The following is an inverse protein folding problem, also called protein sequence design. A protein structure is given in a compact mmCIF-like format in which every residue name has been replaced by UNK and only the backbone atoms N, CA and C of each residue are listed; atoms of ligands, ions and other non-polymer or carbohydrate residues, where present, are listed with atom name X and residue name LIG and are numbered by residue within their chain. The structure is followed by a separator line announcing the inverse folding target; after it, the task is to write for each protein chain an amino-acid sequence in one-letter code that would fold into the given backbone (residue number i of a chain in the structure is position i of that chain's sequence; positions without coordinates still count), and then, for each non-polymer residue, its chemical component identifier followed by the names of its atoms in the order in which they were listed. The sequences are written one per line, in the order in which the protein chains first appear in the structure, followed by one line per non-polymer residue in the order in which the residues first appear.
data_IF_496517497343
#
_entry.id   IF_496517497343
#
_cell.length_a   1.000
_cell.length_b   1.000
_cell.length_c   1.000
_cell.angle_alpha   90.00
_cell.angle_beta   90.00
_cell.angle_gamma   90.00
#
_symmetry.space_group_name_H-M   'P 1'
#
loop_
_entity.id
_entity.type
_entity.pdbx_description
1 polymer ?
#
# COMPACT_ATOMS: atom_id res chain seq x y z
N UNK A 1 8.69 -16.71 9.89
CA UNK A 1 8.01 -15.78 8.25
C UNK A 1 8.63 -14.38 8.84
N UNK A 2 9.51 -13.87 7.19
CA UNK A 2 9.99 -12.90 7.29
C UNK A 2 8.14 -12.19 7.03
N UNK A 3 8.58 -10.90 7.99
CA UNK A 3 7.35 -9.90 7.98
C UNK A 3 6.83 -9.71 6.67
N UNK A 4 5.93 -9.58 6.32
CA UNK A 4 4.81 -9.39 4.75
C UNK A 4 5.31 -8.05 4.54
N UNK A 5 5.95 -6.94 5.44
CA UNK A 5 6.17 -5.76 5.02
C UNK A 5 7.70 -5.26 4.34
N UNK A 6 8.55 -7.08 4.23
CA UNK A 6 9.82 -6.71 3.82
C UNK A 6 9.64 -7.24 2.06
N UNK A 7 8.86 -8.55 1.48
CA UNK A 7 8.02 -8.82 0.55
C UNK A 7 7.41 -8.02 0.01
N UNK A 8 6.82 -6.67 0.66
CA UNK A 8 6.08 -5.53 -0.49
C UNK A 8 6.94 -4.48 -0.30
N UNK A 9 8.26 -4.55 0.29
CA UNK A 9 9.42 -3.44 -0.50
C UNK A 9 10.30 -3.81 -1.25
N UNK A 10 10.48 -5.11 -1.93
CA UNK A 10 11.33 -5.63 -2.57
C UNK A 10 10.45 -5.66 -4.16
N UNK A 11 9.05 -5.58 -4.15
CA UNK A 11 7.93 -6.02 -5.78
C UNK A 11 8.05 -4.63 -6.49
N UNK A 12 7.61 -3.98 -7.62
CA UNK A 12 7.81 -2.72 -8.41
C UNK A 12 6.36 -2.57 -7.94
N UNK A 13 6.53 -1.10 -8.26
CA UNK A 13 5.32 -0.08 -7.91
C UNK A 13 3.84 -0.59 -8.15
N UNK A 14 4.22 -0.91 -9.96
CA UNK A 14 3.00 -1.37 -10.88
C UNK A 14 2.23 -3.07 -10.07
N UNK A 15 3.12 -3.34 -9.62
CA UNK A 15 2.55 -5.00 -8.80
C UNK A 15 1.88 -4.48 -7.80
N UNK A 16 2.23 -3.49 -6.97
CA UNK A 16 1.97 -2.99 -5.59
C UNK A 16 0.52 -2.46 -5.95
N UNK A 17 0.10 -1.92 -6.81
CA UNK A 17 -0.80 -1.22 -7.66
C UNK A 17 -2.01 -2.08 -8.20
N UNK A 18 -1.18 -3.35 -8.59
CA UNK A 18 -2.01 -4.20 -9.24
C UNK A 18 -2.58 -5.03 -7.67
N UNK A 19 -1.62 -5.31 -6.90
CA UNK A 19 -2.61 -5.83 -5.97
C UNK A 19 -3.39 -5.10 -4.81
N UNK A 20 -3.38 -3.52 -4.84
CA UNK A 20 -4.04 -3.03 -3.82
C UNK A 20 -5.65 -3.00 -5.08
N UNK A 21 -5.61 -3.20 -6.60
CA UNK A 21 -7.13 -3.22 -6.74
C UNK A 21 -7.35 -4.40 -6.93
N UNK A 22 -6.80 -6.00 -7.46
CA UNK A 22 -7.16 -6.93 -6.79
C UNK A 22 -8.13 -6.92 -5.19
N UNK A 23 -7.20 -6.55 -4.24
CA UNK A 23 -7.40 -6.49 -2.61
C UNK A 23 -9.17 -5.43 -2.60
N UNK A 24 -9.18 -4.66 -3.60
CA UNK A 24 -10.11 -3.63 -3.68
C UNK A 24 -11.86 -4.37 -4.08
N UNK A 25 -11.25 -5.09 -5.39
CA UNK A 25 -12.19 -5.49 -5.80
C UNK A 25 -12.96 -7.53 -4.85
N UNK A 26 -11.75 -7.56 -3.85
CA UNK A 26 -12.08 -8.72 -2.67
C UNK A 26 -12.98 -7.96 -1.77
N UNK A 27 -12.75 -7.00 -1.30
CA UNK A 27 -13.33 -6.07 -0.25
C UNK A 27 -14.53 -5.47 -0.88
N UNK A 28 -14.92 -5.45 -1.84
CA UNK A 28 -16.03 -5.39 -2.76
C UNK A 28 -17.24 -6.83 -1.96
N UNK A 29 -16.17 -7.85 -2.87
CA UNK A 29 -17.18 -8.53 -2.84
C UNK A 29 -17.31 -9.73 -1.68
N UNK A 30 -16.63 -9.11 -0.80
CA UNK A 30 -16.95 -9.55 0.80
C UNK A 30 -17.79 -8.68 1.29
N UNK A 31 -17.87 -7.32 1.18
CA UNK A 31 -18.77 -6.25 1.73
C UNK A 31 -20.53 -6.69 0.69
N UNK A 32 -20.29 -7.39 -0.52
CA UNK A 32 -21.57 -7.64 -0.80
C UNK A 32 -21.93 -8.91 0.10
N UNK A 33 -20.96 -10.32 0.24
CA UNK A 33 -21.25 -11.23 1.02
C UNK A 33 -21.77 -10.72 2.34
N UNK A 34 -21.07 -9.89 2.81
CA UNK A 34 -21.97 -9.23 4.49
C UNK A 34 -23.31 -8.61 4.02
N UNK A 35 -23.76 -8.08 3.26
CA UNK A 35 -24.49 -7.36 3.37
C UNK A 35 -25.85 -8.43 3.39
N UNK A 36 -25.76 -9.59 2.17
CA UNK A 36 -26.48 -10.89 1.52
C UNK A 36 -26.71 -12.05 3.26
N UNK A 37 -25.43 -11.50 4.28
CA UNK A 37 -25.76 -12.47 5.26
C UNK A 37 -24.99 -13.59 4.94
N UNK A 38 -24.58 -14.27 4.22
CA UNK A 38 -23.44 -15.00 3.45
C UNK A 38 -22.24 -15.27 3.45
N UNK A 39 -21.70 -14.49 4.97
CA UNK A 39 -20.22 -14.04 4.87
C UNK A 39 -19.36 -15.12 5.76
N UNK A 40 -18.70 -16.11 5.29
CA UNK A 40 -18.35 -17.23 5.96
C UNK A 40 -17.09 -16.39 7.07
N UNK A 41 -16.36 -15.35 6.53
CA UNK A 41 -15.09 -15.04 7.16
C UNK A 41 -15.24 -13.65 7.51
N UNK A 42 -15.74 -13.41 8.92
CA UNK A 42 -15.80 -11.58 9.22
C UNK A 42 -14.25 -11.25 9.08
N UNK A 43 -13.22 -11.54 9.86
CA UNK A 43 -12.12 -11.24 10.04
C UNK A 43 -11.14 -11.20 8.69
N UNK A 44 -11.75 -11.79 7.84
CA UNK A 44 -10.78 -11.89 6.21
C UNK A 44 -10.93 -10.12 5.64
N UNK A 45 -12.36 -9.76 6.24
CA UNK A 45 -12.46 -8.16 5.73
C UNK A 45 -11.60 -7.29 6.21
N UNK A 46 -11.11 -7.34 7.37
CA UNK A 46 -9.78 -6.89 8.55
C UNK A 46 -8.93 -7.20 7.60
N UNK A 47 -8.55 -8.31 7.37
CA UNK A 47 -7.24 -8.58 6.85
C UNK A 47 -6.76 -7.62 5.59
N UNK A 48 -8.05 -7.86 4.42
CA UNK A 48 -7.98 -7.06 3.60
C UNK A 48 -7.61 -5.88 3.23
N UNK A 49 -8.50 -5.37 4.63
CA UNK A 49 -8.38 -3.40 4.95
C UNK A 49 -6.80 -3.16 5.55
N UNK A 50 -6.53 -4.01 6.18
CA UNK A 50 -4.87 -4.06 6.49
C UNK A 50 -4.25 -4.12 5.68
N UNK A 51 -4.30 -4.89 4.87
CA UNK A 51 -3.17 -5.55 3.34
C UNK A 51 -3.16 -4.42 2.65
N UNK A 52 -4.43 -3.45 2.11
CA UNK A 52 -4.56 -2.34 1.24
C UNK A 52 -3.30 -1.22 2.04
N UNK A 53 -3.76 -0.98 3.23
CA UNK A 53 -3.07 0.52 3.99
C UNK A 53 -1.80 -0.11 3.97
N UNK A 54 -1.04 -1.33 3.87
CA UNK A 54 0.42 -1.59 4.37
C UNK A 54 1.30 -1.47 2.80
N UNK A 55 -0.02 -1.64 2.11
CA UNK A 55 0.67 -1.33 0.13
C UNK A 55 0.78 0.05 0.24
N UNK A 56 -0.58 0.52 0.63
CA UNK A 56 -0.38 2.39 0.44
C UNK A 56 0.93 3.00 1.29
N UNK A 57 0.82 2.63 2.55
CA UNK A 57 1.95 3.11 3.16
C UNK A 57 3.83 2.98 2.69
N UNK A 58 3.79 2.02 2.10
CA UNK A 58 4.80 0.99 1.30
C UNK A 58 5.02 2.50 -0.12
N UNK A 59 4.07 2.72 -0.64
CA UNK A 59 3.64 3.60 -1.99
C UNK A 59 4.29 4.94 -1.45
N UNK A 60 3.61 5.28 -0.10
CA UNK A 60 4.18 6.77 0.35
C UNK A 60 5.21 6.96 1.11
N UNK A 61 6.04 5.98 1.51
CA UNK A 61 7.40 5.90 2.12
C UNK A 61 8.13 5.90 0.77
N UNK A 62 7.45 5.23 -0.40
CA UNK A 62 8.77 5.13 -1.79
C UNK A 62 8.34 7.08 -1.97
N UNK A 63 7.17 7.28 -2.45
CA UNK A 63 7.14 8.51 -2.67
C UNK A 63 7.99 9.94 -1.78
N UNK A 64 7.92 9.19 -0.21
CA UNK A 64 8.36 10.60 0.51
C UNK A 64 10.12 10.48 0.67
N UNK A 65 10.54 9.28 -0.10
CA UNK A 65 11.80 9.00 -0.43
C UNK A 65 12.33 9.90 -1.60
N UNK A 66 11.69 9.75 -2.80
CA UNK A 66 11.81 10.73 -3.74
C UNK A 66 11.54 11.56 -3.85
N UNK A 67 10.65 12.54 -2.68
CA UNK A 67 10.71 13.78 -2.64
C UNK A 67 11.58 14.31 -1.61
N UNK A 68 12.15 13.75 -0.57
CA UNK A 68 13.44 14.16 -0.09
C UNK A 68 14.71 14.07 -0.91
N UNK A 69 14.35 13.15 -1.67
CA UNK A 69 15.80 13.20 -2.59
C UNK A 69 15.80 14.47 -3.52
N UNK A 70 14.80 15.53 -3.76
CA UNK A 70 15.21 16.31 -4.56
C UNK A 70 14.17 17.80 -3.94
N UNK A 71 14.92 19.13 -3.85
CA UNK A 71 16.75 19.15 -3.38
C UNK A 71 16.60 19.93 -2.24
N UNK A 72 17.91 19.88 -1.27
CA UNK A 72 18.35 20.28 -0.27
C UNK A 72 19.73 20.78 -1.30
N UNK A 73 19.67 20.92 -2.72
CA UNK A 73 21.41 20.81 -2.99
C UNK A 73 20.83 22.89 -3.84
N UNK A 74 19.95 23.40 -3.52
CA UNK A 74 19.51 24.63 -3.95
C UNK A 74 20.20 26.12 -3.31
N UNK A 75 20.72 25.12 -2.39
CA UNK A 75 21.51 26.72 -0.90
C UNK A 75 22.70 27.00 -1.03
N UNK A 76 23.82 26.17 -1.98
CA UNK A 76 25.18 26.38 -2.15
C UNK A 76 25.42 27.56 -2.96
N UNK A 77 24.51 28.49 -3.12
CA UNK A 77 25.42 29.67 -4.37
C UNK A 77 25.17 31.07 -3.92
N UNK A 78 25.82 31.53 -2.30
CA UNK A 78 25.71 32.59 -1.76
C UNK A 78 27.14 32.91 -1.74
N UNK A 79 28.25 32.57 -2.85
CA UNK A 79 29.06 34.18 -3.19
C UNK A 79 29.79 35.12 -2.19
N UNK A 80 31.30 34.68 -2.47
CA UNK A 80 32.37 35.15 -3.06
C UNK A 80 32.72 36.30 -1.85
#
# INVERSE_FOLDING_TARGET
MPSMAAELRELPDDELLARVDNAKEELFNLRFQQATGQLDNPTRIRQVRHEVARIATVLREREIDAERGAPAAAAQEEEQ
#
